data_IF_932668265698
#
_entry.id   IF_932668265698
#
_cell.length_a   1.000
_cell.length_b   1.000
_cell.length_c   1.000
_cell.angle_alpha   90.00
_cell.angle_beta   90.00
_cell.angle_gamma   90.00
#
_symmetry.space_group_name_H-M   'P 1'
#
loop_
_entity.id
_entity.type
_entity.pdbx_description
1 polymer ?
#
# COMPACT_ATOMS: atom_id res chain seq x y z
N UNK A 1 -12.05 22.70 -7.64
CA UNK A 1 -12.58 21.72 -7.34
C UNK A 1 -14.09 21.79 -7.68
N UNK A 2 -14.24 20.92 -8.57
CA UNK A 2 -15.66 20.68 -8.90
C UNK A 2 -16.65 20.15 -7.87
N UNK A 3 -17.63 20.80 -7.49
CA UNK A 3 -18.20 20.59 -6.29
C UNK A 3 -19.16 18.87 -6.87
N UNK A 4 -18.65 17.68 -6.59
CA UNK A 4 -19.16 16.13 -6.84
C UNK A 4 -20.69 16.15 -6.67
N UNK A 5 -21.65 16.76 -7.15
CA UNK A 5 -22.95 16.39 -6.57
C UNK A 5 -23.22 15.11 -5.72
N UNK A 6 -23.92 14.97 -4.61
CA UNK A 6 -23.85 13.51 -4.25
C UNK A 6 -24.54 12.75 -4.99
N UNK A 7 -24.41 11.68 -5.15
CA UNK A 7 -24.98 10.35 -6.12
C UNK A 7 -25.75 10.17 -4.88
N UNK A 8 -27.27 9.81 -4.87
CA UNK A 8 -28.33 8.87 -4.48
C UNK A 8 -28.10 7.64 -4.17
N UNK A 9 -27.89 7.25 -3.06
CA UNK A 9 -28.19 5.67 -2.50
C UNK A 9 -26.85 5.38 -2.73
N UNK A 10 -25.70 5.39 -2.98
CA UNK A 10 -24.38 5.19 -2.76
C UNK A 10 -23.57 4.94 -1.27
N UNK A 11 -23.64 3.88 -0.59
CA UNK A 11 -22.47 3.51 0.28
C UNK A 11 -21.68 2.68 0.53
N UNK A 12 -20.73 3.23 0.96
CA UNK A 12 -19.48 2.52 1.28
C UNK A 12 -19.32 1.58 2.25
N UNK A 13 -18.82 0.33 2.27
CA UNK A 13 -18.72 -0.69 2.96
C UNK A 13 -16.92 -0.60 3.31
N UNK A 14 -16.39 -0.63 4.54
CA UNK A 14 -14.75 -0.75 4.67
C UNK A 14 -15.03 -2.31 5.47
N UNK A 15 -14.80 -3.30 4.90
CA UNK A 15 -14.61 -4.49 5.46
C UNK A 15 -12.56 -4.80 6.36
N UNK A 16 -13.40 -4.16 7.46
CA UNK A 16 -12.32 -4.35 8.31
C UNK A 16 -11.91 -5.50 9.49
N UNK A 17 -12.79 -6.79 9.14
CA UNK A 17 -12.83 -7.89 10.04
C UNK A 17 -12.13 -9.26 9.45
N UNK A 18 -11.96 -10.28 9.79
CA UNK A 18 -11.31 -11.06 8.85
C UNK A 18 -10.04 -12.04 10.08
N UNK A 19 -10.37 -13.25 9.75
CA UNK A 19 -8.45 -14.10 10.80
C UNK A 19 -7.29 -13.75 9.67
N UNK A 20 -6.51 -12.82 10.11
CA UNK A 20 -5.22 -12.25 9.90
C UNK A 20 -4.05 -13.44 9.70
N UNK A 21 -4.47 -14.82 9.51
CA UNK A 21 -3.73 -15.72 9.77
C UNK A 21 -2.15 -15.76 9.54
N UNK A 22 -1.97 -15.06 8.26
CA UNK A 22 -0.85 -15.06 7.39
C UNK A 22 0.18 -13.72 8.47
N UNK A 23 -0.75 -12.47 8.81
CA UNK A 23 0.04 -11.53 8.97
C UNK A 23 -0.22 -11.53 10.70
N UNK A 24 -0.42 -12.29 11.30
CA UNK A 24 -1.02 -12.66 12.87
C UNK A 24 -1.32 -11.45 13.39
N UNK A 25 -1.69 -10.38 13.05
CA UNK A 25 -2.07 -8.77 13.35
C UNK A 25 -3.32 -8.52 12.71
N UNK A 26 -4.11 -7.78 13.29
CA UNK A 26 -5.09 -7.11 12.74
C UNK A 26 -4.45 -6.15 11.43
N UNK A 27 -5.11 -6.40 10.41
CA UNK A 27 -4.80 -5.71 9.22
C UNK A 27 -5.26 -4.09 9.29
N UNK A 28 -6.07 -3.85 10.06
CA UNK A 28 -6.82 -2.72 10.43
C UNK A 28 -6.03 -1.67 11.13
N UNK A 29 -5.84 -2.67 12.17
CA UNK A 29 -4.64 -1.43 13.24
C UNK A 29 -2.89 -1.51 12.73
N UNK A 30 -2.90 -2.13 10.77
CA UNK A 30 -1.46 -2.14 11.12
C UNK A 30 -0.99 -0.37 10.75
N UNK A 31 0.46 -0.32 11.60
CA UNK A 31 0.79 1.01 11.43
C UNK A 31 0.80 1.72 9.83
N UNK A 32 0.46 2.65 9.62
CA UNK A 32 0.15 2.98 8.20
C UNK A 32 0.61 4.91 8.56
N UNK A 33 2.02 5.23 7.70
CA UNK A 33 2.40 6.39 8.40
C UNK A 33 2.47 6.95 9.88
N UNK A 34 1.45 7.87 10.36
CA UNK A 34 1.00 8.37 11.49
C UNK A 34 0.00 7.64 11.51
N UNK A 35 -0.32 6.91 11.41
CA UNK A 35 -1.95 6.51 11.65
C UNK A 35 -1.99 5.11 11.38
N UNK A 36 -3.30 4.39 11.35
CA UNK A 36 -3.60 3.18 11.22
C UNK A 36 -4.29 2.92 9.77
N UNK A 37 -4.08 2.02 9.16
CA UNK A 37 -4.82 1.80 7.92
C UNK A 37 -6.42 2.00 7.63
N UNK A 38 -6.90 1.63 8.81
CA UNK A 38 -8.52 1.81 9.17
C UNK A 38 -8.64 3.24 9.01
N UNK A 39 -7.74 3.90 9.98
CA UNK A 39 -7.56 5.48 10.18
C UNK A 39 -7.74 6.43 8.45
N UNK A 40 -6.60 5.68 7.94
CA UNK A 40 -6.02 6.43 6.51
C UNK A 40 -7.06 6.06 5.64
N UNK A 41 -7.61 4.94 5.20
CA UNK A 41 -8.65 4.47 4.73
C UNK A 41 -9.87 5.35 4.52
N UNK A 42 -10.21 5.77 5.59
CA UNK A 42 -11.44 6.29 6.57
C UNK A 42 -11.25 7.94 6.20
N UNK A 43 -10.06 8.50 6.30
CA UNK A 43 -9.83 9.40 5.62
C UNK A 43 -9.93 10.09 4.37
N UNK A 44 -8.69 9.18 3.67
CA UNK A 44 -9.34 9.21 2.05
C UNK A 44 -10.74 8.74 1.84
N UNK A 45 -11.24 8.19 2.36
CA UNK A 45 -12.98 7.93 1.74
C UNK A 45 -13.87 9.46 1.67
N UNK A 46 -13.12 10.19 2.60
CA UNK A 46 -14.18 11.62 2.85
C UNK A 46 -14.04 12.70 1.65
N UNK A 47 -12.90 12.36 0.55
CA UNK A 47 -13.20 13.07 -0.74
C UNK A 47 -14.27 12.61 -1.39
N UNK A 48 -15.07 11.43 -1.36
CA UNK A 48 -16.19 11.11 -2.35
C UNK A 48 -17.17 11.31 -1.05
N UNK A 49 -18.41 12.04 -2.04
CA UNK A 49 -19.65 11.95 -0.81
C UNK A 49 -20.79 11.25 -1.04
N UNK A 50 -20.00 9.75 -0.48
CA UNK A 50 -20.86 8.53 0.00
C UNK A 50 -22.18 9.18 0.88
N UNK A 51 -23.50 8.57 0.57
CA UNK A 51 -24.31 8.88 1.43
C UNK A 51 -24.08 7.93 2.85
N UNK A 52 -23.94 6.84 2.94
CA UNK A 52 -23.12 6.46 4.28
C UNK A 52 -21.70 5.88 3.95
N UNK A 53 -20.98 6.13 5.24
CA UNK A 53 -19.99 4.87 5.22
C UNK A 53 -20.34 3.64 6.46
N UNK A 54 -20.10 2.34 6.54
CA UNK A 54 -19.98 1.40 6.93
C UNK A 54 -18.38 0.30 7.11
N UNK A 55 -18.16 0.37 8.49
CA UNK A 55 -17.00 -0.32 8.55
C UNK A 55 -17.78 -1.80 8.97
N UNK A 56 -17.46 -2.77 8.79
CA UNK A 56 -17.59 -3.84 9.61
C UNK A 56 -15.96 -4.58 10.20
N UNK A 57 -16.22 -4.84 11.21
CA UNK A 57 -15.30 -5.13 12.09
C UNK A 57 -15.88 -6.52 13.63
N UNK A 58 -15.21 -7.65 13.58
CA UNK A 58 -15.33 -8.42 14.61
C UNK A 58 -14.62 -7.68 15.82
N UNK A 59 -14.19 -6.43 15.80
CA UNK A 59 -13.81 -6.46 17.22
C UNK A 59 -14.16 -4.79 17.63
N UNK A 60 -13.89 -4.09 18.99
CA UNK A 60 -14.15 -3.11 19.09
C UNK A 60 -13.06 -2.19 18.36
N UNK A 61 -13.65 -1.33 17.68
CA UNK A 61 -13.08 -0.02 16.73
C UNK A 61 -13.23 1.08 17.87
N UNK A 62 -12.00 1.31 18.34
CA UNK A 62 -11.86 2.20 19.28
C UNK A 62 -11.68 3.83 18.95
N UNK A 63 -12.20 5.29 19.61
CA UNK A 63 -12.59 6.39 18.94
C UNK A 63 -11.53 6.83 18.58
N UNK A 64 -10.17 6.67 19.18
CA UNK A 64 -9.43 7.38 18.46
C UNK A 64 -8.74 6.82 16.93
N UNK A 65 -9.01 6.12 16.55
CA UNK A 65 -9.02 4.82 14.89
C UNK A 65 -9.79 5.90 14.54
N UNK A 66 -10.62 6.40 14.89
CA UNK A 66 -11.64 7.29 13.81
C UNK A 66 -11.29 8.65 13.38
N UNK A 67 -11.11 9.26 12.50
CA UNK A 67 -10.71 10.39 12.32
C UNK A 67 -11.45 11.75 13.33
N UNK A 68 -10.70 12.29 13.89
CA UNK A 68 -11.32 13.55 14.82
C UNK A 68 -12.23 14.28 14.21
N UNK A 69 -12.36 14.48 12.76
CA UNK A 69 -13.37 15.81 12.12
C UNK A 69 -14.53 14.39 12.05
N UNK A 70 -14.52 13.21 12.08
CA UNK A 70 -15.56 12.47 11.92
C UNK A 70 -16.16 12.12 13.52
N UNK A 71 -15.74 12.29 14.09
CA UNK A 71 -16.35 11.99 15.75
C UNK A 71 -17.03 13.07 16.20
N UNK A 72 -18.21 13.95 15.79
CA UNK A 72 -18.38 14.94 16.54
C UNK A 72 -19.74 14.35 16.87
N UNK A 73 -20.47 13.63 17.15
CA UNK A 73 -21.64 12.73 17.80
C UNK A 73 -21.46 11.13 17.63
N UNK A 74 -22.00 10.49 18.36
CA UNK A 74 -22.42 8.97 18.35
C UNK A 74 -23.52 8.31 18.66
N UNK A 75 -24.05 7.34 18.00
CA UNK A 75 -25.33 6.53 18.54
C UNK A 75 -24.94 5.54 18.54
N UNK A 76 -25.51 4.78 19.76
CA UNK A 76 -25.21 3.74 20.40
C UNK A 76 -26.82 2.62 20.47
N UNK A 77 -26.26 2.07 19.47
CA UNK A 77 -27.51 1.25 20.01
C UNK A 77 -27.01 -0.47 19.56
N UNK A 78 -27.39 -1.23 20.97
CA UNK A 78 -26.63 -2.35 21.58
C UNK A 78 -25.25 -3.37 20.68
N UNK A 79 -25.89 -3.24 19.22
CA UNK A 79 -24.90 -3.80 18.13
C UNK A 79 -23.99 -3.02 16.74
N UNK A 80 -24.24 -1.86 17.54
CA UNK A 80 -23.84 -0.74 16.10
C UNK A 80 -23.50 0.07 16.94
N UNK A 81 -22.31 1.07 16.35
CA UNK A 81 -22.05 2.41 16.73
C UNK A 81 -21.76 3.19 15.62
N UNK A 82 -22.92 4.80 15.69
CA UNK A 82 -23.23 5.38 14.59
C UNK A 82 -23.00 6.77 14.63
N UNK A 83 -21.62 7.54 14.46
CA UNK A 83 -20.90 8.49 13.88
C UNK A 83 -21.98 9.68 12.90
N UNK A 84 -22.25 10.71 13.46
CA UNK A 84 -23.06 11.46 12.31
C UNK A 84 -22.19 12.82 12.90
N UNK A 85 -21.47 13.06 11.16
CA UNK A 85 -20.69 14.59 10.82
C UNK A 85 -21.72 15.39 10.45
N UNK A 86 -22.01 16.78 11.05
CA UNK A 86 -22.44 17.71 10.42
C UNK A 86 -21.20 18.62 9.99
N UNK A 87 -20.84 18.84 8.53
CA UNK A 87 -20.24 19.71 7.80
C UNK A 87 -21.19 21.08 7.58
N UNK A 88 -21.07 22.30 8.41
CA UNK A 88 -22.08 23.29 8.02
C UNK A 88 -22.36 23.68 6.67
N UNK A 89 -23.56 23.45 6.36
CA UNK A 89 -24.31 24.21 5.35
C UNK A 89 -25.08 23.14 4.42
N UNK A 90 -24.43 21.68 4.28
CA UNK A 90 -25.17 20.78 2.85
C UNK A 90 -25.02 19.32 3.11
N UNK A 91 -24.32 18.51 3.91
CA UNK A 91 -24.54 16.99 3.79
C UNK A 91 -24.18 16.90 5.08
N UNK A 92 -25.55 15.91 6.11
CA UNK A 92 -24.96 14.68 6.82
C UNK A 92 -24.15 13.49 6.10
N UNK A 93 -23.06 13.29 6.92
CA UNK A 93 -22.75 11.66 6.27
C UNK A 93 -22.33 11.19 8.17
N UNK A 94 -22.76 9.57 7.32
CA UNK A 94 -23.26 8.96 8.30
C UNK A 94 -22.04 7.99 8.03
N UNK A 95 -20.95 7.75 9.53
CA UNK A 95 -20.56 6.25 9.78
C UNK A 95 -21.10 5.74 10.98
N UNK A 96 -21.10 4.18 10.33
CA UNK A 96 -21.64 2.99 11.16
C UNK A 96 -20.73 2.07 11.04
N UNK A 97 -20.54 1.47 12.16
CA UNK A 97 -19.79 0.30 12.75
C UNK A 97 -20.29 -0.63 13.38
N UNK A 98 -20.63 -1.94 12.22
CA UNK A 98 -21.13 -2.94 12.22
C UNK A 98 -20.31 -4.51 13.09
N UNK A 99 -20.54 -5.55 13.51
CA UNK A 99 -20.56 -6.37 13.47
C UNK A 99 -20.82 -7.54 12.58
N UNK A 100 -19.95 -8.58 12.29
CA UNK A 100 -20.88 -9.76 11.63
C UNK A 100 -21.48 -11.02 12.27
N UNK A 101 -22.61 -11.56 11.94
CA UNK A 101 -23.79 -11.95 12.63
C UNK A 101 -22.78 -13.72 12.49
N UNK A 102 -21.99 -13.74 11.29
CA UNK A 102 -21.73 -15.71 10.95
C UNK A 102 -20.19 -15.55 11.31
N UNK A 103 -19.82 -16.24 11.89
CA UNK A 103 -18.35 -16.44 12.13
C UNK A 103 -17.83 -17.31 10.66
N UNK A 104 -16.69 -16.53 10.41
CA UNK A 104 -15.42 -17.28 9.48
C UNK A 104 -16.28 -17.53 8.11
N UNK A 105 -17.31 -16.67 7.77
CA UNK A 105 -17.89 -16.83 6.90
C UNK A 105 -17.16 -15.80 5.77
N UNK A 106 -16.00 -15.29 6.12
CA UNK A 106 -14.86 -14.08 5.24
C UNK A 106 -15.81 -12.83 4.83
N UNK A 107 -15.35 -11.84 3.68
CA UNK A 107 -16.18 -10.82 3.49
C UNK A 107 -17.85 -10.83 3.25
N UNK A 108 -18.23 -12.20 3.25
CA UNK A 108 -20.29 -12.19 2.82
C UNK A 108 -20.62 -11.76 4.32
N UNK A 109 -20.41 -12.44 5.38
CA UNK A 109 -20.57 -12.25 6.77
C UNK A 109 -20.55 -10.39 6.96
N UNK A 110 -19.40 -9.81 6.71
CA UNK A 110 -19.56 -8.55 6.58
C UNK A 110 -20.47 -7.87 5.81
N UNK A 111 -20.67 -7.94 4.53
CA UNK A 111 -21.44 -7.03 3.40
C UNK A 111 -22.92 -7.66 3.56
N UNK A 112 -23.16 -9.16 4.46
CA UNK A 112 -24.63 -9.19 4.94
C UNK A 112 -24.91 -8.18 6.49
N UNK A 113 -23.77 -8.34 7.01
CA UNK A 113 -24.14 -7.11 8.26
C UNK A 113 -24.82 -5.58 7.51
N UNK A 114 -23.50 -5.32 7.13
CA UNK A 114 -23.77 -3.82 6.98
C UNK A 114 -25.22 -3.44 5.57
N UNK A 115 -25.87 -4.30 4.69
CA UNK A 115 -26.45 -4.28 3.43
C UNK A 115 -27.93 -4.58 4.40
N UNK A 116 -27.91 -5.59 5.08
CA UNK A 116 -29.10 -5.89 6.45
C UNK A 116 -29.22 -4.66 7.36
N UNK A 117 -28.60 -4.34 7.97
CA UNK A 117 -28.92 -2.61 8.67
C UNK A 117 -29.08 -1.53 7.89
N UNK A 118 -28.55 -1.24 6.99
CA UNK A 118 -27.89 -0.37 5.88
C UNK A 118 -28.52 -0.34 4.28
N UNK A 119 -30.09 -0.41 4.27
CA UNK A 119 -30.18 -0.80 2.95
C UNK A 119 -29.34 0.42 1.90
N UNK A 120 -29.59 0.18 0.72
CA UNK A 120 -28.56 1.05 -0.05
C UNK A 120 -28.84 0.61 -1.18
N UNK A 121 -29.08 1.41 -2.53
CA UNK A 121 -29.34 0.89 -3.80
C UNK A 121 -27.73 0.27 -4.37
N UNK A 122 -26.83 1.03 -4.36
CA UNK A 122 -25.53 0.60 -4.77
C UNK A 122 -24.64 1.04 -3.36
N UNK A 123 -23.71 -0.11 -3.32
CA UNK A 123 -22.30 -0.27 -2.62
C UNK A 123 -20.95 -0.57 -3.38
N UNK A 124 -20.41 0.42 -2.60
CA UNK A 124 -18.64 0.15 -2.79
C UNK A 124 -18.43 -0.85 -2.08
N UNK A 125 -17.94 -1.51 -2.10
CA UNK A 125 -17.21 -2.84 -1.33
C UNK A 125 -15.52 -3.08 -1.24
N UNK A 126 -15.09 -2.05 -0.07
CA UNK A 126 -13.06 -2.18 -0.07
C UNK A 126 -12.71 -3.08 1.52
N UNK A 127 -12.09 -3.64 0.70
CA UNK A 127 -10.43 -4.73 1.89
C UNK A 127 -9.98 -3.54 2.40
N UNK A 128 -10.09 -3.35 4.25
CA UNK A 128 -9.06 -2.61 4.52
C UNK A 128 -7.73 -2.64 3.95
N UNK A 129 -7.58 -3.90 3.59
CA UNK A 129 -6.02 -4.11 2.87
C UNK A 129 -5.30 -3.50 1.86
N UNK A 130 -6.11 -2.31 1.02
CA UNK A 130 -6.13 -1.73 -0.11
C UNK A 130 -6.06 -0.42 0.28
N UNK A 131 -4.71 0.23 0.96
CA UNK A 131 -4.57 1.76 1.55
C UNK A 131 -4.04 2.58 0.29
N UNK A 132 -4.18 1.82 -1.16
CA UNK A 132 -3.78 3.11 -2.04
C UNK A 132 -4.93 3.34 -3.06
N UNK A 133 -6.16 2.77 -2.61
CA UNK A 133 -7.07 3.03 -3.27
C UNK A 133 -7.62 4.32 -3.57
N UNK A 134 -7.23 4.64 -4.30
CA UNK A 134 -7.98 6.28 -4.97
C UNK A 134 -9.64 6.07 -5.41
N UNK A 135 -10.50 7.00 -4.19
CA UNK A 135 -11.83 7.40 -4.21
C UNK A 135 -11.96 8.08 -6.01
N UNK A 136 -11.23 9.03 -6.30
CA UNK A 136 -11.24 9.54 -7.39
C UNK A 136 -11.70 8.41 -9.01
N UNK A 137 -11.83 7.17 -8.57
CA UNK A 137 -12.02 6.03 -9.47
C UNK A 137 -13.36 5.36 -9.26
N UNK A 138 -14.24 6.10 -8.16
CA UNK A 138 -15.49 6.23 -7.98
C UNK A 138 -16.78 5.92 -9.32
N UNK A 139 -16.09 7.24 -10.16
CA UNK A 139 -16.80 7.80 -10.92
C UNK A 139 -16.64 6.74 -12.25
N UNK A 140 -15.54 6.35 -12.47
CA UNK A 140 -15.71 5.11 -13.67
C UNK A 140 -16.34 4.40 -13.45
N UNK A 141 -15.98 3.40 -12.17
CA UNK A 141 -17.00 2.43 -11.63
C UNK A 141 -18.35 2.35 -11.95
N UNK A 142 -18.93 3.78 -11.58
CA UNK A 142 -20.29 4.18 -11.82
C UNK A 142 -21.06 4.79 -13.00
N UNK A 143 -20.00 4.89 -13.73
CA UNK A 143 -20.55 5.28 -15.52
C UNK A 143 -20.73 3.86 -15.85
N UNK A 144 -19.76 2.62 -15.50
CA UNK A 144 -19.60 1.18 -16.31
C UNK A 144 -21.02 0.57 -15.69
N UNK A 145 -21.89 1.11 -14.63
CA UNK A 145 -22.74 0.95 -13.43
C UNK A 145 -24.09 0.58 -14.39
N UNK A 146 -24.32 -0.96 -15.54
CA UNK A 146 -25.96 -0.55 -16.29
C UNK A 146 -26.77 -1.70 -15.23
N UNK A 147 -28.26 -1.34 -15.33
CA UNK A 147 -29.45 -2.09 -14.88
C UNK A 147 -29.40 -3.03 -14.72
N UNK A 148 -29.10 -4.39 -15.83
CA UNK A 148 -29.24 -5.50 -15.66
C UNK A 148 -28.03 -6.32 -15.05
N UNK A 149 -26.94 -5.78 -14.73
CA UNK A 149 -25.45 -6.10 -13.86
C UNK A 149 -26.05 -6.19 -12.86
N UNK A 150 -25.38 -6.95 -11.83
CA UNK A 150 -25.41 -6.84 -10.41
C UNK A 150 -24.40 -5.85 -9.55
N UNK A 151 -22.84 -6.34 -10.61
CA UNK A 151 -21.61 -5.66 -9.89
C UNK A 151 -21.00 -4.96 -10.73
N UNK A 152 -20.00 -3.91 -10.96
CA UNK A 152 -18.61 -3.48 -11.65
C UNK A 152 -17.48 -4.12 -10.61
N UNK A 153 -17.02 -4.83 -11.39
CA UNK A 153 -15.70 -5.39 -11.11
C UNK A 153 -14.26 -5.24 -11.96
N UNK A 154 -13.49 -4.31 -11.35
CA UNK A 154 -11.77 -4.32 -11.78
C UNK A 154 -11.14 -5.13 -11.56
N UNK A 155 -10.57 -5.32 -12.95
CA UNK A 155 -9.81 -6.29 -13.42
C UNK A 155 -8.22 -5.90 -13.65
N UNK A 156 -7.28 -6.19 -12.69
CA UNK A 156 -5.72 -6.07 -12.73
C UNK A 156 -5.30 -6.99 -12.96
N UNK A 157 -4.18 -6.85 -14.41
CA UNK A 157 -3.42 -7.79 -15.38
C UNK A 157 -4.05 -9.21 -14.94
N UNK A 158 -5.30 -9.24 -15.70
CA UNK A 158 -6.41 -10.39 -15.75
C UNK A 158 -6.96 -10.96 -14.61
N UNK A 159 -7.01 -10.35 -13.12
CA UNK A 159 -7.37 -10.83 -11.81
C UNK A 159 -8.40 -9.68 -11.51
N UNK A 160 -9.36 -10.49 -10.87
CA UNK A 160 -10.82 -9.66 -10.08
C UNK A 160 -10.55 -9.03 -9.36
N UNK A 161 -11.06 -8.16 -8.93
CA UNK A 161 -11.14 -7.83 -7.56
C UNK A 161 -12.47 -7.17 -7.02
N UNK A 162 -12.82 -7.98 -6.65
CA UNK A 162 -14.21 -8.46 -6.02
C UNK A 162 -14.18 -7.56 -5.01
N UNK A 163 -13.28 -7.48 -3.86
CA UNK A 163 -13.43 -6.23 -2.66
C UNK A 163 -12.66 -5.13 -2.92
N UNK A 164 -12.57 -4.73 -4.09
CA UNK A 164 -12.89 -3.21 -4.57
C UNK A 164 -13.43 -3.20 -5.60
N UNK A 165 -15.12 -3.31 -5.58
CA UNK A 165 -16.06 -3.24 -6.60
C UNK A 165 -17.43 -2.71 -5.95
N UNK A 166 -18.14 -2.07 -7.25
CA UNK A 166 -19.64 -1.55 -6.91
C UNK A 166 -19.66 -3.18 -6.92
N UNK A 167 -21.24 -2.79 -6.17
CA UNK A 167 -22.41 -3.53 -6.07
C UNK A 167 -23.92 -3.16 -5.39
N UNK A 168 -24.64 -3.96 -6.58
CA UNK A 168 -26.00 -3.18 -6.69
C UNK A 168 -26.62 -4.06 -4.81
N UNK A 169 -27.66 -3.06 -3.92
CA UNK A 169 -28.11 -3.65 -3.31
C UNK A 169 -28.29 -4.92 -2.71
N UNK A 170 -29.34 -5.45 -4.54
CA UNK A 170 -29.74 -6.08 -4.52
C UNK A 170 -29.28 -7.72 -4.69
N UNK A 171 -27.97 -7.49 -4.25
CA UNK A 171 -26.93 -8.48 -3.67
C UNK A 171 -27.43 -9.03 -2.92
N UNK A 172 -28.08 -8.60 -1.94
CA UNK A 172 -28.11 -8.94 -0.48
C UNK A 172 -29.20 -10.40 -0.45
N UNK A 173 -29.81 -10.80 -1.42
CA UNK A 173 -30.22 -11.75 -1.16
C UNK A 173 -29.55 -12.83 -1.73
N UNK A 174 -28.84 -12.78 -2.87
CA UNK A 174 -27.70 -13.76 -3.34
C UNK A 174 -26.71 -14.03 -1.82
N UNK A 175 -26.09 -13.41 -1.26
CA UNK A 175 -25.45 -12.71 0.18
C UNK A 175 -25.72 -13.74 1.28
N UNK A 176 -27.44 -13.53 1.50
CA UNK A 176 -27.92 -14.86 2.28
C UNK A 176 -28.22 -16.01 2.27
N UNK A 177 -28.30 -16.34 0.32
CA UNK A 177 -28.75 -17.78 0.09
C UNK A 177 -27.23 -18.12 0.18
N UNK A 178 -26.24 -17.66 -0.17
CA UNK A 178 -24.52 -17.90 -0.02
C UNK A 178 -24.13 -18.17 0.92
N UNK A 179 -24.76 -17.35 2.34
CA UNK A 179 -24.30 -17.86 3.69
C UNK A 179 -25.19 -18.58 3.91
N UNK A 180 -26.32 -19.21 3.78
CA UNK A 180 -27.05 -20.22 4.02
C UNK A 180 -27.03 -21.96 3.41
N UNK A 181 -25.66 -21.68 2.56
CA UNK A 181 -25.77 -22.95 1.94
C UNK A 181 -23.83 -22.58 2.50
N UNK A 182 -23.74 -22.62 2.82
CA UNK A 182 -22.02 -22.89 3.66
C UNK A 182 -21.06 -21.73 2.48
N UNK A 183 -21.54 -21.48 1.39
CA UNK A 183 -20.61 -21.14 0.17
C UNK A 183 -19.92 -19.84 0.08
N UNK A 184 -18.90 -19.55 0.82
CA UNK A 184 -18.63 -18.00 1.18
C UNK A 184 -17.57 -17.32 0.11
N UNK A 185 -17.75 -18.15 -1.18
CA UNK A 185 -17.36 -17.01 -2.41
C UNK A 185 -17.54 -16.20 -2.81
N UNK A 186 -17.10 -15.16 -2.54
CA UNK A 186 -17.22 -13.57 -3.33
C UNK A 186 -18.00 -13.70 -4.54
N UNK A 187 -17.50 -14.33 -5.20
CA UNK A 187 -17.81 -14.41 -7.07
C UNK A 187 -18.84 -14.81 -6.73
N UNK A 188 -19.59 -16.13 -6.35
CA UNK A 188 -20.62 -16.54 -5.90
C UNK A 188 -22.12 -15.23 -6.08
N UNK A 189 -21.54 -14.13 -5.97
CA UNK A 189 -23.16 -13.03 -5.66
C UNK A 189 -23.30 -12.64 -6.85
N UNK A 190 -22.27 -12.13 -7.96
CA UNK A 190 -21.92 -11.14 -9.04
C UNK A 190 -21.90 -12.45 -10.33
N UNK A 191 -21.17 -13.56 -10.29
CA UNK A 191 -21.36 -14.91 -11.15
C UNK A 191 -21.13 -14.03 -12.58
N UNK A 192 -21.92 -14.65 -13.39
CA UNK A 192 -22.51 -14.24 -14.76
C UNK A 192 -23.07 -12.96 -15.28
N UNK A 193 -23.37 -12.30 -14.09
CA UNK A 193 -23.76 -10.86 -13.52
C UNK A 193 -23.20 -9.89 -13.68
N UNK A 194 -22.02 -9.64 -14.07
CA UNK A 194 -21.01 -8.58 -13.57
C UNK A 194 -20.60 -7.91 -15.12
N UNK A 195 -20.45 -6.89 -15.25
CA UNK A 195 -19.40 -5.77 -15.95
C UNK A 195 -17.48 -5.88 -15.45
N UNK A 196 -16.65 -5.90 -16.13
CA UNK A 196 -16.05 -6.58 -16.01
C UNK A 196 -14.50 -4.79 -16.60
N UNK A 197 -14.48 -4.35 -15.70
CA UNK A 197 -14.02 -3.18 -16.02
C UNK A 197 -11.91 -3.25 -16.03
N UNK A 198 -11.19 -2.81 -17.12
CA UNK A 198 -9.87 -2.85 -16.92
C UNK A 198 -9.39 -1.69 -16.30
N UNK A 199 -8.48 -2.22 -15.22
CA UNK A 199 -7.67 -1.05 -13.78
C UNK A 199 -6.44 -1.29 -14.35
N UNK A 200 -5.65 -1.98 -14.84
CA UNK A 200 -4.62 -2.62 -15.11
C UNK A 200 -3.52 -1.28 -14.97
N UNK A 201 -4.02 -0.30 -15.96
CA UNK A 201 -3.05 1.40 -15.77
C UNK A 201 -3.03 1.69 -14.70
N UNK A 202 -3.96 1.44 -13.56
CA UNK A 202 -4.18 1.63 -11.87
C UNK A 202 -3.37 0.70 -10.91
N UNK A 203 -3.39 -0.52 -11.68
CA UNK A 203 -3.14 -1.78 -10.68
C UNK A 203 -2.07 -1.28 -9.03
N UNK A 204 -1.52 -0.46 -9.38
CA UNK A 204 -0.92 0.13 -7.57
C UNK A 204 -1.88 0.80 -6.78
N UNK A 205 -3.36 0.83 -6.68
CA UNK A 205 -4.91 0.93 -6.39
C UNK A 205 -4.91 0.16 -5.86
N UNK A 206 -4.74 -1.59 -6.24
CA UNK A 206 -5.26 -2.33 -5.90
C UNK A 206 -4.32 -3.56 -5.28
N UNK A 207 -3.17 -3.20 -5.09
CA UNK A 207 -2.08 -3.61 -4.06
C UNK A 207 -2.55 -3.63 -2.88
N UNK A 208 -2.39 -5.14 -2.20
CA UNK A 208 -3.07 -5.50 -1.15
C UNK A 208 -2.25 -5.92 -0.16
N UNK A 209 -2.31 -5.73 1.10
CA UNK A 209 -1.06 -6.07 2.02
C UNK A 209 -1.74 -7.64 3.32
N UNK A 210 -1.48 -8.62 2.06
CA UNK A 210 -1.70 -9.76 2.87
C UNK A 210 -0.77 -10.00 2.83
N UNK A 211 0.35 -10.48 3.36
CA UNK A 211 1.51 -10.66 4.05
C UNK A 211 2.35 -9.90 4.27
N UNK A 212 3.41 -10.36 5.32
CA UNK A 212 4.02 -8.81 6.02
C UNK A 212 5.00 -8.53 4.77
N UNK A 213 5.45 -9.70 4.12
CA UNK A 213 6.13 -8.86 2.45
C UNK A 213 5.62 -7.54 2.04
N UNK A 214 4.48 -8.07 1.47
CA UNK A 214 3.49 -7.07 0.72
C UNK A 214 3.03 -5.54 1.74
N UNK A 215 2.84 -5.91 2.70
CA UNK A 215 2.34 -4.81 3.98
C UNK A 215 4.05 -3.97 3.94
N UNK A 216 5.12 -4.69 4.24
CA UNK A 216 6.34 -3.56 4.03
C UNK A 216 6.76 -2.97 2.61
N UNK A 217 6.36 -4.07 1.71
CA UNK A 217 6.82 -3.38 0.32
C UNK A 217 5.51 -2.18 0.17
N UNK A 218 4.24 -2.16 0.13
CA UNK A 218 3.43 -1.37 0.51
C UNK A 218 3.63 0.09 1.13
N UNK A 219 4.38 0.13 2.89
CA UNK A 219 4.76 0.96 3.48
C UNK A 219 6.41 1.83 2.62
N UNK A 220 7.01 0.83 2.18
CA UNK A 220 8.06 2.08 1.36
C UNK A 220 7.39 2.30 0.20
N UNK A 221 6.56 2.01 -0.84
CA UNK A 221 6.03 2.48 -1.84
C UNK A 221 4.77 3.97 -0.97
N UNK A 222 4.51 3.73 0.17
CA UNK A 222 3.70 4.93 0.86
C UNK A 222 4.51 5.83 1.19
N UNK A 223 5.51 5.87 1.91
CA UNK A 223 6.96 6.46 2.16
C UNK A 223 7.44 7.54 1.16
N UNK A 224 7.54 6.76 -0.02
CA UNK A 224 8.49 7.44 -1.24
C UNK A 224 7.55 8.12 -1.77
N UNK A 225 6.26 8.11 -1.81
CA UNK A 225 5.25 8.96 -2.39
C UNK A 225 5.27 10.49 -1.85
N UNK A 226 5.02 10.21 -0.85
CA UNK A 226 5.01 11.64 -0.16
C UNK A 226 6.57 11.84 -0.03
N UNK A 227 7.93 11.58 -0.67
CA UNK A 227 9.13 12.02 -0.59
C UNK A 227 9.56 13.31 -1.65
N UNK A 228 9.87 14.48 -1.63
CA UNK A 228 10.12 15.13 -2.53
C UNK A 228 10.98 14.26 -3.99
N UNK A 229 11.58 13.17 -3.40
CA UNK A 229 12.09 12.51 -4.44
C UNK A 229 12.08 10.86 -4.07
N UNK A 230 11.70 10.05 -4.77
CA UNK A 230 11.80 8.42 -4.05
C UNK A 230 13.25 8.10 -3.85
N UNK A 231 13.96 7.47 -2.47
CA UNK A 231 14.69 6.93 -2.24
C UNK A 231 14.94 5.39 -1.94
N UNK A 232 15.86 4.89 -2.12
CA UNK A 232 16.07 3.58 -1.69
C UNK A 232 17.56 3.66 -1.32
N UNK A 233 17.47 2.50 -0.11
CA UNK A 233 18.53 2.25 0.31
C UNK A 233 18.88 1.07 -0.14
N UNK A 234 20.48 0.57 -0.32
CA UNK A 234 20.94 -0.42 -0.38
C UNK A 234 22.39 -0.53 0.32
N UNK A 235 22.30 -2.09 1.79
CA UNK A 235 22.70 -1.67 2.49
C UNK A 235 23.46 -3.41 2.29
N UNK A 236 24.69 -3.14 3.21
CA UNK A 236 24.99 -4.55 4.09
C UNK A 236 25.62 -4.27 5.37
N UNK A 237 25.70 -5.70 6.09
CA UNK A 237 26.32 -5.94 7.59
C UNK A 237 27.90 -5.81 7.05
N UNK A 238 28.60 -5.87 6.10
CA UNK A 238 29.91 -6.06 6.48
C UNK A 238 30.35 -5.46 4.76
N UNK A 239 31.49 -5.14 4.89
CA UNK A 239 32.36 -4.68 4.03
C UNK A 239 32.80 -5.84 2.71
N UNK A 240 32.96 -5.50 1.56
CA UNK A 240 33.47 -5.86 0.03
C UNK A 240 32.50 -7.08 0.04
N UNK A 241 31.39 -6.94 0.18
CA UNK A 241 29.96 -7.30 -0.01
C UNK A 241 29.64 -7.41 -1.53
N UNK A 242 30.00 -6.71 -2.23
CA UNK A 242 30.07 -6.33 -3.57
C UNK A 242 28.81 -4.97 -3.75
N UNK A 243 28.34 -4.52 -2.69
CA UNK A 243 27.44 -3.41 -2.88
C UNK A 243 27.52 -2.47 -4.03
N UNK A 244 28.91 -1.35 -3.58
CA UNK A 244 29.51 -0.85 -5.24
C UNK A 244 29.13 -1.38 -6.54
N UNK A 245 29.56 -2.54 -6.64
CA UNK A 245 29.42 -3.46 -8.17
C UNK A 245 27.91 -3.30 -8.40
N UNK A 246 26.89 -3.71 -7.50
CA UNK A 246 25.45 -3.78 -7.59
C UNK A 246 24.84 -2.76 -8.08
N UNK A 247 25.55 -1.98 -7.30
CA UNK A 247 24.49 -0.38 -7.45
C UNK A 247 25.01 -0.07 -8.68
N UNK A 248 26.07 0.28 -9.30
CA UNK A 248 25.94 0.69 -10.03
C UNK A 248 25.69 0.14 -11.79
N UNK A 249 26.02 -1.86 -11.01
CA UNK A 249 24.94 -2.54 -12.55
C UNK A 249 23.44 -1.69 -12.66
N UNK A 250 23.12 -1.62 -11.05
CA UNK A 250 21.12 -0.96 -11.37
C UNK A 250 21.03 0.31 -11.40
N UNK A 251 22.45 1.43 -11.56
CA UNK A 251 22.45 3.01 -12.01
C UNK A 251 22.44 2.27 -13.34
N UNK A 252 23.25 1.72 -13.97
CA UNK A 252 23.45 1.21 -15.43
C UNK A 252 21.89 1.09 -16.13
N UNK A 253 21.20 0.24 -15.43
CA UNK A 253 20.20 -0.53 -16.02
C UNK A 253 19.29 0.33 -16.02
N UNK A 254 19.13 1.32 -14.75
CA UNK A 254 17.57 2.31 -14.75
C UNK A 254 18.00 3.30 -15.87
N UNK A 255 19.20 3.95 -15.94
CA UNK A 255 19.83 4.96 -16.49
C UNK A 255 19.19 4.40 -18.14
N UNK A 256 19.85 3.40 -18.66
CA UNK A 256 19.49 2.84 -19.79
C UNK A 256 18.17 3.04 -20.25
N UNK A 257 17.24 3.02 -19.30
CA UNK A 257 15.81 3.00 -19.64
C UNK A 257 15.40 4.70 -19.41
N UNK A 258 16.06 5.20 -19.68
CA UNK A 258 15.72 6.48 -19.15
C UNK A 258 15.56 7.75 -17.82
N UNK A 259 15.74 6.49 -16.97
CA UNK A 259 15.31 7.24 -15.63
C UNK A 259 16.88 8.06 -15.11
N UNK A 260 16.43 9.35 -14.51
CA UNK A 260 17.37 10.06 -13.84
C UNK A 260 17.73 9.67 -12.45
N UNK A 261 19.00 9.06 -12.24
CA UNK A 261 19.15 8.54 -11.14
C UNK A 261 20.20 9.17 -9.94
N UNK A 262 20.00 9.82 -9.14
CA UNK A 262 21.06 10.04 -8.25
C UNK A 262 22.16 8.96 -6.96
N UNK A 263 23.03 9.10 -6.34
CA UNK A 263 23.57 8.61 -5.69
C UNK A 263 24.04 9.22 -4.68
N UNK A 264 23.75 8.84 -3.48
CA UNK A 264 24.48 8.97 -2.19
C UNK A 264 25.16 8.52 -1.40
N UNK A 265 26.27 8.32 -0.94
CA UNK A 265 27.18 7.54 -0.61
C UNK A 265 27.59 8.04 0.91
N UNK A 266 27.24 6.86 2.18
CA UNK A 266 28.27 7.51 3.44
C UNK A 266 29.32 6.81 3.73
N UNK A 267 30.40 7.62 4.09
CA UNK A 267 31.69 7.11 4.34
C UNK A 267 32.32 7.74 5.66
N UNK A 268 33.20 6.57 5.97
CA UNK A 268 33.80 6.76 7.39
C UNK A 268 35.33 7.68 6.90
N UNK A 269 35.75 7.81 5.78
CA UNK A 269 36.51 8.41 5.73
C UNK A 269 36.21 10.13 5.04
N UNK A 270 37.05 11.17 5.29
CA UNK A 270 37.13 12.52 4.23
C UNK A 270 38.06 12.16 3.41
N UNK A 271 37.34 12.15 2.14
CA UNK A 271 38.05 12.99 0.98
C UNK A 271 38.48 13.81 0.75
N UNK A 272 39.37 14.48 0.15
CA UNK A 272 39.76 15.83 -0.21
C UNK A 272 39.79 15.99 -1.15
N UNK A 273 38.81 15.37 -2.01
CA UNK A 273 38.71 15.71 -3.54
C UNK A 273 38.34 14.73 -4.47
N UNK A 274 37.57 14.47 -5.42
CA UNK A 274 37.26 13.49 -6.42
C UNK A 274 38.80 12.89 -6.85
N UNK A 275 38.37 11.09 -6.39
CA UNK A 275 39.02 10.36 -6.69
C UNK A 275 39.06 9.48 -8.04
N UNK A 276 39.81 9.16 -8.62
CA UNK A 276 39.58 8.41 -9.96
C UNK A 276 39.19 7.05 -9.44
N UNK A 277 38.57 6.18 -9.60
CA UNK A 277 37.97 4.65 -9.41
C UNK A 277 37.25 4.98 -8.12
N UNK A 278 36.77 6.11 -7.45
CA UNK A 278 36.37 6.40 -6.13
C UNK A 278 34.66 5.53 -6.58
N UNK A 279 33.93 5.36 -5.29
CA UNK A 279 32.63 4.86 -5.62
C UNK A 279 31.34 5.65 -6.12
N UNK A 280 31.80 6.97 -5.94
CA UNK A 280 31.26 7.88 -6.85
C UNK A 280 31.46 8.65 -8.34
N UNK A 281 32.43 8.04 -8.60
CA UNK A 281 33.15 8.06 -9.52
C UNK A 281 32.84 7.24 -10.91
N UNK A 282 32.73 5.78 -10.57
CA UNK A 282 31.94 4.77 -10.94
C UNK A 282 30.79 4.66 -10.83
N UNK A 283 30.07 5.40 -9.79
CA UNK A 283 28.68 5.89 -10.16
C UNK A 283 28.43 6.64 -11.37
N UNK A 284 29.02 7.90 -11.30
CA UNK A 284 28.70 9.04 -12.59
C UNK A 284 28.88 8.05 -14.04
N UNK A 285 30.69 7.26 -14.02
CA UNK A 285 30.51 6.43 -15.21
C UNK A 285 29.20 5.55 -15.84
N UNK A 286 28.79 4.72 -14.41
CA UNK A 286 27.33 4.06 -14.84
C UNK A 286 26.21 5.11 -15.31
N UNK A 287 26.08 6.24 -15.06
CA UNK A 287 25.01 6.95 -15.91
C UNK A 287 24.52 7.64 -14.34
N UNK A 288 25.12 7.71 -13.63
CA UNK A 288 24.21 8.32 -12.10
C UNK A 288 24.35 9.99 -12.79
N UNK A 289 23.25 11.11 -12.51
CA UNK A 289 23.02 12.15 -12.43
C UNK A 289 24.10 13.07 -12.04
N UNK A 290 23.53 12.74 -10.41
CA UNK A 290 24.14 13.62 -9.57
C UNK A 290 24.70 12.22 -8.40
N UNK A 291 25.84 12.92 -8.16
CA UNK A 291 26.57 12.00 -6.84
C UNK A 291 26.85 12.80 -5.72
N UNK A 292 26.59 12.11 -4.64
CA UNK A 292 27.08 12.76 -3.00
C UNK A 292 27.69 12.13 -1.80
N UNK A 293 28.97 12.46 -1.69
CA UNK A 293 29.98 11.70 -0.43
C UNK A 293 29.29 12.07 1.03
N UNK A 294 28.71 11.89 1.98
CA UNK A 294 28.22 11.94 3.12
C UNK A 294 29.36 11.18 3.99
N UNK A 295 29.90 12.06 4.79
CA UNK A 295 30.87 11.92 6.06
C UNK A 295 30.14 11.26 7.28
N UNK A 296 30.61 10.08 8.00
CA UNK A 296 30.15 9.81 9.44
C UNK A 296 30.14 10.94 10.27
N UNK A 297 28.98 10.85 10.88
CA UNK A 297 28.92 11.95 12.19
C UNK A 297 27.37 12.55 13.02
N UNK A 298 27.33 12.95 13.91
CA UNK A 298 26.29 13.01 14.47
C UNK A 298 24.82 13.37 13.32
N UNK A 299 24.98 14.26 12.64
CA UNK A 299 24.33 14.56 11.79
C UNK A 299 24.33 13.77 10.26
N UNK A 300 24.38 12.85 10.23
CA UNK A 300 24.49 11.89 9.49
C UNK A 300 23.31 11.59 8.32
N UNK A 301 22.39 11.08 9.51
CA UNK A 301 21.25 10.53 8.71
C UNK A 301 20.33 12.49 8.03
N UNK A 302 20.57 13.68 8.69
CA UNK A 302 19.67 14.73 8.29
C UNK A 302 20.73 14.57 6.88
N UNK A 303 22.10 14.68 6.95
CA UNK A 303 22.89 15.19 5.64
C UNK A 303 22.65 13.99 4.23
N UNK A 304 22.27 12.81 4.42
CA UNK A 304 22.04 12.29 3.82
C UNK A 304 20.34 12.63 3.10
N UNK A 305 19.90 12.99 3.88
CA UNK A 305 18.34 13.15 3.37
C UNK A 305 18.08 14.45 2.71
N UNK A 306 19.05 15.33 3.04
CA UNK A 306 19.28 16.84 2.51
C UNK A 306 20.37 16.69 1.30
N UNK A 307 21.30 15.61 1.06
CA UNK A 307 21.84 15.77 0.38
C UNK A 307 20.95 14.96 -1.02
N UNK A 308 20.18 13.86 -0.27
CA UNK A 308 19.18 13.20 -1.72
C UNK A 308 18.08 14.30 -1.93
N UNK A 309 17.43 15.03 -0.98
CA UNK A 309 15.99 15.47 -1.51
C UNK A 309 16.43 17.42 -1.99
N UNK A 310 17.83 17.14 -2.16
CA UNK A 310 18.55 18.58 -3.18
C UNK A 310 18.61 17.98 -4.44
N UNK A 311 18.28 16.53 -4.98
CA UNK A 311 18.68 16.54 -6.22
C UNK A 311 17.47 16.64 -7.08
N UNK A 312 17.63 16.64 -8.59
CA UNK A 312 17.14 16.95 -9.22
C UNK A 312 16.57 15.88 -10.18
N UNK A 313 15.98 14.69 -9.59
CA UNK A 313 16.18 13.66 -10.38
C UNK A 313 15.17 12.32 -10.51
N UNK A 314 15.16 11.33 -10.48
CA UNK A 314 13.72 10.63 -10.45
C UNK A 314 13.45 9.54 -9.54
N UNK A 315 14.94 9.28 -8.83
CA UNK A 315 15.03 8.50 -8.21
C UNK A 315 16.26 8.03 -7.54
N UNK A 316 16.97 8.51 -5.95
CA UNK A 316 17.80 7.99 -5.60
C UNK A 316 18.43 6.94 -4.36
N UNK A 317 19.40 6.45 -5.20
CA UNK A 317 20.52 5.28 -4.67
C UNK A 317 21.13 5.43 -3.55
N UNK A 318 20.68 5.08 -2.10
CA UNK A 318 21.73 5.10 -1.11
C UNK A 318 22.37 4.13 -0.84
N UNK A 319 24.17 4.03 -0.69
CA UNK A 319 24.62 3.37 -0.23
C UNK A 319 25.15 3.49 0.93
N UNK A 320 24.97 2.77 2.11
CA UNK A 320 24.86 2.82 3.40
C UNK A 320 25.60 1.76 4.13
N UNK A 321 26.19 1.23 5.39
CA UNK A 321 26.33 0.63 5.82
C UNK A 321 25.26 0.08 6.83
N UNK A 322 25.01 0.90 7.58
CA UNK A 322 23.48 0.74 8.91
C UNK A 322 22.72 2.03 8.78
N UNK A 323 21.45 1.27 9.15
CA UNK A 323 20.24 2.70 9.37
C UNK A 323 20.38 3.62 8.21
N UNK A 324 19.17 3.76 7.98
CA UNK A 324 18.46 4.80 7.37
C UNK A 324 16.97 4.62 7.13
N UNK A 325 16.16 5.68 7.33
CA UNK A 325 14.86 6.14 7.24
C UNK A 325 14.00 5.85 6.24
N UNK A 326 14.84 5.11 5.66
CA UNK A 326 14.94 4.61 3.63
C UNK A 326 14.34 3.21 3.30
N UNK A 327 13.73 2.92 2.67
CA UNK A 327 13.24 1.35 2.24
C UNK A 327 14.48 0.68 1.75
N UNK A 328 14.82 -0.46 2.34
CA UNK A 328 16.53 -0.67 1.77
C UNK A 328 16.11 -2.47 1.24
N UNK A 329 17.19 -2.63 0.52
CA UNK A 329 18.00 -3.74 0.47
C UNK A 329 18.98 -4.29 0.78
N UNK A 330 18.73 -4.95 1.44
CA UNK A 330 19.84 -6.10 2.64
C UNK A 330 20.58 -6.70 1.55
N UNK A 331 21.77 -7.21 1.12
CA UNK A 331 22.86 -7.59 0.37
C UNK A 331 23.41 -8.45 1.63
N UNK A 332 23.25 -9.60 1.89
CA UNK A 332 23.55 -10.86 1.97
C UNK A 332 24.77 -11.08 1.98
N UNK A 333 25.91 -11.45 2.63
CA UNK A 333 27.48 -11.98 2.60
C UNK A 333 27.37 -13.76 1.99
N UNK A 334 27.75 -14.00 1.40
CA UNK A 334 27.76 -15.61 0.83
C UNK A 334 27.67 -16.23 1.94
N UNK A 335 27.72 -16.41 3.11
CA UNK A 335 28.15 -16.91 4.82
C UNK A 335 26.89 -17.06 5.11
N UNK A 336 26.28 -15.59 4.95
CA UNK A 336 24.97 -15.74 6.14
C UNK A 336 24.04 -16.53 6.14
N UNK A 337 23.70 -16.63 7.38
CA UNK A 337 22.00 -17.51 7.70
C UNK A 337 21.11 -17.02 7.66
N UNK A 338 20.64 -16.14 7.93
CA UNK A 338 19.85 -15.40 9.01
C UNK A 338 20.12 -13.94 8.54
N UNK A 339 18.76 -12.84 8.37
CA UNK A 339 18.86 -11.21 8.58
C UNK A 339 18.21 -11.32 9.81
N UNK A 340 19.05 -10.26 10.58
CA UNK A 340 18.48 -9.52 11.67
C UNK A 340 16.93 -9.19 10.89
N UNK A 341 15.68 -8.99 11.44
CA UNK A 341 14.64 -8.24 11.33
C UNK A 341 14.95 -7.04 11.91
N UNK A 342 14.38 -6.11 10.89
CA UNK A 342 14.18 -4.59 10.45
C UNK A 342 13.01 -4.17 9.86
N UNK A 343 12.66 -2.47 10.93
CA UNK A 343 11.23 -2.02 9.99
C UNK A 343 11.50 -1.76 8.61
N UNK A 344 12.86 -1.21 8.33
CA UNK A 344 13.27 -0.56 7.12
C UNK A 344 13.45 -1.69 5.61
N UNK A 345 13.58 -2.90 6.12
CA UNK A 345 14.63 -3.69 5.43
C UNK A 345 13.06 -4.31 4.36
N UNK A 346 13.08 -3.69 3.05
CA UNK A 346 11.85 -4.49 1.83
C UNK A 346 12.53 -5.80 1.56
N UNK A 347 13.55 -6.01 1.28
CA UNK A 347 14.05 -7.13 0.16
C UNK A 347 15.32 -7.73 1.19
N UNK A 348 16.00 -8.95 0.26
CA UNK A 348 17.36 -9.58 0.78
C UNK A 348 17.79 -9.89 -0.59
N UNK A 349 18.89 -9.29 -0.63
CA UNK A 349 19.71 -9.60 -1.96
C UNK A 349 20.53 -10.56 -1.82
N UNK A 350 20.61 -11.56 -2.17
CA UNK A 350 21.72 -12.83 -2.36
C UNK A 350 22.58 -13.32 -3.38
N UNK A 351 23.11 -14.12 -3.16
CA UNK A 351 23.99 -15.13 -4.18
C UNK A 351 23.52 -16.32 -4.14
N UNK A 352 22.67 -16.76 -3.22
CA UNK A 352 22.30 -18.07 -2.74
C UNK A 352 20.75 -18.31 -3.63
N UNK A 353 20.58 -19.75 -4.36
CA UNK A 353 19.48 -20.02 -4.83
C UNK A 353 18.62 -20.48 -3.89
N UNK A 354 18.84 -20.47 -2.85
CA UNK A 354 17.51 -21.58 -1.79
C UNK A 354 17.65 -20.33 -0.45
N UNK A 355 18.09 -19.40 -0.75
CA UNK A 355 17.21 -18.59 0.45
C UNK A 355 15.74 -18.08 0.31
N UNK A 356 15.09 -18.77 0.75
CA UNK A 356 13.86 -18.27 1.12
C UNK A 356 13.48 -17.49 2.74
N UNK A 357 12.93 -16.09 2.54
CA UNK A 357 12.50 -15.81 3.46
C UNK A 357 11.07 -15.76 3.60
N UNK A 358 10.65 -16.27 4.74
CA UNK A 358 9.03 -15.37 4.63
C UNK A 358 8.67 -14.04 5.51
N UNK A 359 9.55 -13.99 5.61
CA UNK A 359 9.41 -12.21 6.36
C UNK A 359 9.99 -11.15 5.25
N UNK A 360 10.83 -11.40 3.99
CA UNK A 360 11.31 -10.63 2.93
C UNK A 360 11.11 -11.12 1.77
N UNK A 361 11.06 -10.07 0.90
CA UNK A 361 11.63 -10.73 -0.79
C UNK A 361 12.86 -11.01 -1.03
N UNK A 362 13.25 -11.96 -1.72
CA UNK A 362 14.64 -12.65 -2.08
C UNK A 362 15.17 -12.42 -3.31
N UNK A 363 15.85 -11.53 -3.94
CA UNK A 363 16.57 -11.12 -5.06
C UNK A 363 17.68 -11.91 -5.30
N UNK A 364 17.75 -12.35 -6.47
CA UNK A 364 19.44 -13.00 -6.76
C UNK A 364 20.10 -11.87 -7.30
N UNK A 365 21.60 -11.49 -6.90
CA UNK A 365 21.99 -10.36 -7.01
C UNK A 365 22.83 -10.16 -8.42
N UNK A 366 22.67 -11.33 -9.06
CA UNK A 366 23.10 -10.95 -10.82
C UNK A 366 21.77 -10.73 -11.47
N UNK A 367 20.57 -11.27 -11.07
CA UNK A 367 19.29 -10.69 -11.97
C UNK A 367 19.39 -9.08 -11.65
N UNK A 368 20.20 -8.53 -11.93
CA UNK A 368 20.22 -6.63 -12.02
C UNK A 368 18.47 -6.15 -12.86
N UNK A 369 18.05 -6.54 -13.91
CA UNK A 369 16.82 -6.31 -14.40
C UNK A 369 15.43 -6.87 -13.39
N UNK A 370 15.30 -7.86 -12.24
CA UNK A 370 14.91 -7.89 -11.52
C UNK A 370 14.71 -6.52 -10.20
N UNK A 371 15.99 -6.72 -9.94
CA UNK A 371 16.47 -5.61 -9.39
C UNK A 371 15.71 -4.59 -9.30
N UNK A 372 16.29 -3.81 -10.91
CA UNK A 372 15.80 -2.80 -11.19
C UNK A 372 13.88 -2.52 -10.64
N UNK A 373 13.34 -3.85 -12.04
CA UNK A 373 12.08 -3.20 -11.86
C UNK A 373 11.25 -3.14 -10.38
N UNK A 374 12.12 -4.28 -9.05
CA UNK A 374 11.71 -4.13 -7.60
C UNK A 374 11.98 -2.63 -7.16
N UNK A 375 12.66 -2.05 -7.78
CA UNK A 375 13.52 -0.80 -6.73
C UNK A 375 12.43 0.21 -7.47
N UNK A 376 12.57 -0.02 -8.65
CA UNK A 376 10.72 1.22 -9.61
C UNK A 376 9.83 0.99 -8.60
N UNK A 377 9.35 -0.12 -8.44
CA UNK A 377 8.11 -0.82 -7.74
C UNK A 377 8.29 0.10 -6.11
N UNK A 378 9.41 -0.07 -5.69
CA UNK A 378 9.03 1.00 -4.25
C UNK A 378 9.78 2.84 -4.64
N UNK A 379 10.14 3.04 -5.14
CA UNK A 379 9.92 4.30 -5.83
C UNK A 379 9.37 5.14 -6.69
N UNK A 380 8.08 4.09 -7.00
CA UNK A 380 6.60 4.45 -7.43
C UNK A 380 7.13 4.84 -9.29
N UNK A 381 7.75 4.55 -9.91
CA UNK A 381 8.28 4.78 -11.41
C UNK A 381 7.63 3.45 -12.17
#
# INVERSE_FOLDING_TARGET
MKRHEKIPNLSLLILAGGKSSRMKKDKSQLPWQDSTTLTHMLTNSYVYPFERTVISANRIIEPQEIPDFIRQSSIQDGHTTEYIRNRGLDTERHLAIVSDRYSDCGPLGGMEAAMRLYPSDRWLILAVDLPFFDFSRVPALLAADASEYDAVIPVVEGRENPLAALYKGRVYEKIRTALAADDYRVRKIYNKKAIFIDETPYARQYLNMNTPIAYKEALACATNQNRPVPVVSITAETSGTGKTHLITQVIKELSGQGYRVGYVKSTHHMSTGPKRNSDTDLATRAGAVCTALIPDGPKKSRAIEDAAFSMSVDLVLIESRRHGLFPKLLVLPPEAGAAEEDNETVALVTRRKDTNSVHFNTLHVDNISALAKYIKLLANL
#
